data_IF_526997394924
#
_entry.id   IF_526997394924
#
_cell.length_a   1.000
_cell.length_b   1.000
_cell.length_c   1.000
_cell.angle_alpha   90.00
_cell.angle_beta   90.00
_cell.angle_gamma   90.00
#
_symmetry.space_group_name_H-M   'P 1'
#
loop_
_entity.id
_entity.type
_entity.pdbx_description
1 polymer ?
#
# COMPACT_ATOMS: atom_id res chain seq x y z
N UNK A 1 20.23 0.09 28.85
CA UNK A 1 19.99 0.77 27.92
C UNK A 1 18.80 0.19 27.42
N UNK A 2 17.74 1.94 27.25
CA UNK A 2 16.18 1.92 27.13
C UNK A 2 16.11 1.18 25.29
N UNK A 3 15.55 0.04 25.21
CA UNK A 3 15.21 -0.75 23.69
C UNK A 3 14.49 0.48 22.77
N UNK A 4 15.12 0.97 21.86
CA UNK A 4 14.67 1.97 21.36
C UNK A 4 13.03 1.20 20.59
N UNK A 5 12.40 1.33 20.95
CA UNK A 5 11.20 0.73 20.28
C UNK A 5 10.52 1.22 18.91
N UNK A 6 10.66 0.60 17.60
CA UNK A 6 10.35 0.81 16.78
C UNK A 6 9.32 1.18 16.33
N UNK A 7 8.78 2.62 15.90
CA UNK A 7 7.61 3.11 15.84
C UNK A 7 7.03 2.61 14.10
N UNK A 8 7.71 1.98 13.41
CA UNK A 8 7.03 1.79 11.89
C UNK A 8 5.68 1.08 12.13
N UNK A 9 4.87 0.54 13.15
CA UNK A 9 3.48 0.09 13.61
C UNK A 9 2.82 1.32 14.28
N UNK A 10 3.29 2.58 14.58
CA UNK A 10 2.82 3.73 15.00
C UNK A 10 2.25 4.40 13.66
N UNK A 11 2.47 3.99 12.68
CA UNK A 11 2.76 5.01 11.19
C UNK A 11 1.52 4.56 10.78
N UNK A 12 0.25 5.43 10.31
CA UNK A 12 -1.30 4.73 10.20
C UNK A 12 -1.27 4.53 8.65
N UNK A 13 -0.33 4.77 8.13
CA UNK A 13 -0.21 4.62 6.65
C UNK A 13 0.27 2.98 6.58
N UNK A 14 1.15 2.41 7.25
CA UNK A 14 1.77 1.63 7.37
C UNK A 14 0.81 0.59 8.21
N UNK A 15 0.05 0.40 9.12
CA UNK A 15 -1.16 -0.01 9.60
C UNK A 15 -2.30 -0.72 8.27
N UNK A 16 -2.76 0.81 7.69
CA UNK A 16 -3.42 0.44 6.22
C UNK A 16 -2.95 -0.28 5.14
N UNK A 17 -1.90 -0.18 5.22
CA UNK A 17 -1.25 -1.01 3.96
C UNK A 17 -0.93 -2.43 4.92
N UNK A 18 -0.45 -2.82 5.53
CA UNK A 18 -1.03 -4.18 6.45
C UNK A 18 -2.51 -4.48 6.15
N UNK A 19 -2.91 -3.90 6.76
CA UNK A 19 -4.73 -4.20 6.64
C UNK A 19 -5.27 -4.31 5.14
N UNK A 20 -5.07 -3.59 4.21
CA UNK A 20 -4.59 -4.12 2.65
C UNK A 20 -4.34 -5.26 2.49
N UNK A 21 -3.46 -5.77 2.87
CA UNK A 21 -2.57 -7.21 2.52
C UNK A 21 -3.61 -8.16 3.27
N UNK A 22 -4.23 -8.14 4.42
CA UNK A 22 -5.18 -8.73 5.08
C UNK A 22 -6.07 -9.52 4.23
N UNK A 23 -7.16 -8.34 4.06
CA UNK A 23 -8.08 -8.08 3.37
C UNK A 23 -8.05 -8.62 1.69
N UNK A 24 -6.89 -8.40 1.30
CA UNK A 24 -6.69 -8.69 -0.66
C UNK A 24 -6.67 -10.65 -0.12
N UNK A 25 -6.51 -11.07 0.54
CA UNK A 25 -6.06 -12.45 0.85
C UNK A 25 -7.46 -13.26 0.85
N UNK A 26 -8.73 -12.51 1.24
CA UNK A 26 -10.09 -12.98 0.96
C UNK A 26 -10.38 -12.62 -0.53
N UNK A 27 -9.88 -11.24 -1.06
CA UNK A 27 -10.25 -10.95 -2.61
C UNK A 27 -10.07 -11.79 -3.59
N UNK A 28 -8.67 -12.09 -3.12
CA UNK A 28 -8.04 -13.31 -3.91
C UNK A 28 -8.02 -14.42 -4.23
N UNK A 29 -8.90 -15.42 -3.29
CA UNK A 29 -9.91 -16.18 -3.01
C UNK A 29 -11.11 -16.13 -3.92
N UNK A 30 -11.71 -15.06 -3.95
CA UNK A 30 -12.61 -14.77 -5.18
C UNK A 30 -12.30 -14.66 -6.48
N UNK A 31 -11.06 -13.87 -6.82
CA UNK A 31 -10.49 -14.30 -8.34
C UNK A 31 -10.50 -15.44 -8.59
N UNK A 32 -9.62 -16.39 -7.51
CA UNK A 32 -8.73 -17.67 -8.09
C UNK A 32 -9.79 -18.83 -8.78
N UNK A 33 -11.52 -17.97 -8.87
CA UNK A 33 -12.44 -18.84 -9.43
C UNK A 33 -12.17 -18.53 -10.75
N UNK A 34 -11.60 -17.59 -11.36
CA UNK A 34 -11.62 -17.27 -12.69
C UNK A 34 -10.26 -17.14 -13.52
N UNK A 35 -9.90 -17.17 -15.15
CA UNK A 35 -8.70 -17.54 -15.26
C UNK A 35 -8.10 -15.85 -15.11
N UNK A 36 -8.87 -14.85 -15.93
CA UNK A 36 -8.76 -13.56 -15.58
C UNK A 36 -8.31 -13.19 -14.28
N UNK A 37 -9.18 -13.64 -13.06
CA UNK A 37 -9.13 -13.09 -11.91
C UNK A 37 -7.41 -13.80 -11.47
N UNK A 38 -7.21 -14.83 -11.75
CA UNK A 38 -5.97 -15.45 -11.17
C UNK A 38 -4.54 -14.46 -11.50
N UNK A 39 -4.91 -13.66 -13.30
CA UNK A 39 -3.65 -12.88 -13.48
C UNK A 39 -3.80 -11.77 -12.99
N UNK A 40 -4.76 -11.16 -12.57
CA UNK A 40 -5.14 -10.01 -11.68
C UNK A 40 -4.74 -10.26 -10.52
N UNK A 41 -5.17 -11.42 -9.31
CA UNK A 41 -4.59 -11.46 -8.19
C UNK A 41 -2.94 -12.02 -7.90
N UNK A 42 -2.35 -12.25 -9.02
CA UNK A 42 -0.64 -12.29 -9.36
C UNK A 42 -0.02 -10.93 -9.32
N UNK A 43 -0.93 -9.68 -10.51
CA UNK A 43 -0.74 -8.48 -10.20
C UNK A 43 -0.42 -7.99 -8.82
N UNK A 44 -1.62 -7.85 -8.09
CA UNK A 44 -2.00 -7.49 -7.00
C UNK A 44 -0.78 -8.16 -5.69
N UNK A 45 -0.77 -9.41 -5.42
CA UNK A 45 0.27 -9.52 -4.69
C UNK A 45 1.43 -8.91 -5.32
N UNK A 46 2.10 -8.83 -6.07
CA UNK A 46 2.92 -7.38 -6.07
C UNK A 46 3.20 -6.57 -5.87
N UNK A 47 2.06 -5.59 -6.22
CA UNK A 47 1.81 -4.18 -5.95
C UNK A 47 0.91 -4.13 -4.57
N UNK A 48 0.59 -4.82 -4.25
CA UNK A 48 -0.33 -4.56 -2.52
C UNK A 48 0.75 -5.04 -1.28
N UNK A 49 1.53 -6.19 -1.90
CA UNK A 49 2.40 -6.70 -0.89
C UNK A 49 3.97 -5.49 -1.17
N UNK A 50 3.99 -4.83 -2.11
CA UNK A 50 5.69 -3.90 -2.38
C UNK A 50 4.68 -2.40 -1.18
N UNK A 51 3.83 -2.45 -1.39
CA UNK A 51 3.02 -0.90 -0.78
C UNK A 51 3.93 -1.16 0.69
N UNK A 52 3.86 -1.92 1.79
CA UNK A 52 4.01 -2.37 3.23
C UNK A 52 5.68 -2.69 3.32
N UNK A 53 6.00 -3.12 1.83
CA UNK A 53 7.45 -3.63 1.69
C UNK A 53 8.58 -2.30 1.54
N UNK A 54 7.83 -1.63 0.71
CA UNK A 54 8.86 0.10 0.61
C UNK A 54 8.69 0.65 1.91
N UNK A 55 7.57 0.85 2.56
CA UNK A 55 7.47 1.41 3.94
C UNK A 55 8.83 1.10 4.63
N UNK A 56 8.83 -0.59 4.86
CA UNK A 56 9.74 -1.08 5.75
C UNK A 56 11.08 -1.12 5.38
N UNK A 57 11.30 -0.87 4.26
CA UNK A 57 12.96 -0.66 3.79
C UNK A 57 13.16 1.25 4.20
N UNK A 58 12.11 1.54 3.15
CA UNK A 58 12.46 2.92 3.88
C UNK A 58 12.72 3.39 4.97
N UNK A 59 11.82 2.77 6.01
CA UNK A 59 12.02 3.21 7.48
C UNK A 59 13.41 2.32 7.66
N UNK A 60 13.39 1.24 7.88
CA UNK A 60 15.06 0.83 8.24
C UNK A 60 16.18 1.22 7.82
N UNK A 61 16.19 2.04 6.38
CA UNK A 61 17.43 3.35 6.35
C UNK A 61 17.38 4.19 6.70
N UNK A 62 16.54 4.65 7.93
CA UNK A 62 16.26 5.88 8.52
C UNK A 62 15.50 7.24 7.57
N UNK A 63 15.48 8.27 8.37
CA UNK A 63 14.90 9.54 7.76
C UNK A 63 15.47 10.35 6.95
N UNK A 64 16.48 10.19 6.22
CA UNK A 64 17.26 11.04 5.00
C UNK A 64 16.71 11.22 3.75
N UNK A 65 17.41 11.58 2.73
CA UNK A 65 16.83 11.69 1.28
C UNK A 65 15.79 11.09 0.57
N UNK A 66 16.49 9.08 1.06
CA UNK A 66 16.02 7.98 0.48
C UNK A 66 14.58 7.69 1.28
N UNK A 67 14.48 8.05 2.56
CA UNK A 67 12.96 7.74 2.83
C UNK A 67 11.77 8.04 2.24
N UNK A 68 11.51 9.33 1.80
CA UNK A 68 10.81 10.02 0.90
C UNK A 68 10.27 9.45 -0.97
N UNK A 69 11.50 8.67 -1.17
CA UNK A 69 11.84 8.07 -2.44
C UNK A 69 11.25 6.58 -2.27
N UNK A 70 11.58 5.74 -1.28
CA UNK A 70 10.48 4.39 -1.12
C UNK A 70 9.21 5.05 -0.17
N UNK A 71 8.82 5.72 -0.23
CA UNK A 71 7.09 5.95 0.29
C UNK A 71 6.48 6.73 -1.24
N UNK A 72 7.39 6.74 -2.54
CA UNK A 72 6.99 7.42 -3.67
C UNK A 72 6.80 5.90 -4.35
N UNK A 73 7.63 4.81 -3.98
CA UNK A 73 7.54 3.51 -4.42
C UNK A 73 6.16 2.64 -3.83
N UNK A 74 5.90 3.11 -1.98
CA UNK A 74 4.63 2.52 -1.73
C UNK A 74 3.75 3.00 -2.49
N UNK A 75 3.55 5.02 -2.71
CA UNK A 75 2.23 5.22 -3.37
C UNK A 75 2.26 4.52 -4.92
N UNK A 76 3.06 4.09 -5.47
CA UNK A 76 3.02 3.70 -7.15
C UNK A 76 2.21 2.86 -6.85
N UNK A 77 2.58 1.71 -6.60
CA UNK A 77 2.32 1.05 -5.37
C UNK A 77 1.11 0.83 -5.42
N UNK A 78 0.76 1.75 -4.47
CA UNK A 78 -0.66 1.66 -4.03
C UNK A 78 -1.96 2.30 -5.37
N UNK A 79 -0.99 2.89 -6.28
CA UNK A 79 -1.98 3.39 -7.47
C UNK A 79 -2.00 2.48 -8.15
N UNK A 80 -1.51 1.23 -8.81
CA UNK A 80 -1.50 0.38 -9.58
C UNK A 80 -2.89 -0.79 -8.78
N UNK A 81 -2.24 -1.16 -7.42
CA UNK A 81 -3.20 -1.72 -6.65
C UNK A 81 -5.15 -1.73 -7.05
N UNK A 82 -5.13 -0.33 -6.79
CA UNK A 82 -6.81 0.38 -7.42
C UNK A 82 -7.08 0.95 -8.36
N UNK A 83 -6.12 0.43 -9.46
CA UNK A 83 -6.67 0.45 -11.00
C UNK A 83 -6.96 -1.15 -11.13
N UNK A 84 -6.15 -2.27 -10.49
CA UNK A 84 -6.20 -3.33 -10.38
C UNK A 84 -8.06 -3.94 -9.99
N UNK A 85 -8.16 -3.03 -8.60
CA UNK A 85 -9.32 -3.42 -8.33
C UNK A 85 -10.21 -3.07 -9.00
N UNK A 86 -10.58 -2.00 -9.31
CA UNK A 86 -11.38 -1.81 -11.04
C UNK A 86 -11.19 -2.79 -12.22
N UNK A 87 -10.45 -2.98 -12.91
CA UNK A 87 -10.30 -3.98 -13.19
C UNK A 87 -11.21 -5.55 -13.04
N UNK A 88 -11.13 -6.07 -11.94
CA UNK A 88 -11.71 -6.97 -11.23
C UNK A 88 -13.28 -7.07 -10.89
N UNK A 89 -13.39 -5.71 -11.39
CA UNK A 89 -15.02 -5.27 -10.75
C UNK A 89 -15.85 -6.33 -11.26
N UNK A 90 -15.92 -7.07 -12.32
CA UNK A 90 -16.73 -8.23 -13.16
C UNK A 90 -16.85 -9.19 -12.07
N UNK A 91 -15.45 -9.30 -11.01
CA UNK A 91 -15.25 -10.31 -10.26
C UNK A 91 -15.67 -10.71 -8.53
N UNK A 92 -15.43 -9.38 -8.40
CA UNK A 92 -15.80 -8.48 -6.82
C UNK A 92 -16.77 -8.64 -6.47
N UNK A 93 -17.67 -7.63 -7.88
CA UNK A 93 -18.58 -6.73 -7.76
C UNK A 93 -18.32 -4.98 -6.98
N UNK A 94 -19.39 -4.10 -6.94
CA UNK A 94 -19.37 -2.86 -6.90
C UNK A 94 -18.83 -2.19 -5.26
N UNK A 95 -19.74 -3.21 -4.71
CA UNK A 95 -19.05 -3.07 -3.23
C UNK A 95 -18.02 -2.84 -2.65
N UNK A 96 -17.70 -4.02 -2.73
CA UNK A 96 -16.08 -4.46 -2.32
C UNK A 96 -15.29 -3.83 -3.28
N UNK A 97 -15.06 -3.19 -4.75
CA UNK A 97 -13.99 -2.51 -5.16
C UNK A 97 -14.37 -1.08 -4.77
N UNK A 98 -15.86 -0.92 -4.29
CA UNK A 98 -16.22 0.73 -4.31
C UNK A 98 -15.09 0.92 -2.65
N UNK A 99 -15.09 -0.14 -1.30
CA UNK A 99 -14.33 -0.45 0.04
C UNK A 99 -13.07 0.40 -0.48
N UNK A 100 -12.27 -0.71 -1.27
CA UNK A 100 -11.23 -0.93 -1.81
C UNK A 100 -10.41 0.05 -1.87
N UNK A 101 -11.03 0.53 -3.26
CA UNK A 101 -10.92 2.20 -3.89
C UNK A 101 -10.63 3.22 -2.73
N UNK A 102 -11.59 3.77 -1.77
CA UNK A 102 -11.78 4.38 -0.82
C UNK A 102 -10.78 4.32 0.61
N UNK A 103 -10.23 2.87 0.56
CA UNK A 103 -8.98 2.26 1.51
C UNK A 103 -7.62 2.95 0.70
N UNK A 104 -7.59 2.50 -0.67
CA UNK A 104 -6.27 2.95 -1.37
C UNK A 104 -6.63 4.41 -1.68
N UNK A 105 -7.34 5.34 -1.82
CA UNK A 105 -7.50 7.04 -2.09
C UNK A 105 -6.77 7.19 -0.71
N UNK A 106 -7.43 6.99 0.48
CA UNK A 106 -6.51 7.67 1.66
C UNK A 106 -5.00 7.32 1.96
N UNK A 107 -4.98 6.08 1.99
CA UNK A 107 -3.02 5.62 1.71
C UNK A 107 -2.73 6.24 1.08
N UNK A 108 -3.10 6.36 -0.70
CA UNK A 108 -2.37 7.61 -1.26
C UNK A 108 -2.14 8.77 -1.01
N UNK A 109 -3.50 9.36 -0.49
CA UNK A 109 -3.40 10.97 0.31
C UNK A 109 -2.23 10.70 1.52
N UNK A 110 -2.38 10.04 2.48
CA UNK A 110 -1.60 10.04 3.93
C UNK A 110 -0.01 9.74 3.36
N UNK A 111 0.50 9.20 1.89
CA UNK A 111 1.83 8.29 2.30
C UNK A 111 1.84 10.13 0.78
N UNK A 112 1.70 10.54 0.09
CA UNK A 112 1.24 11.69 -0.32
C UNK A 112 1.88 13.03 0.56
N UNK A 113 1.21 13.44 1.72
CA UNK A 113 1.22 14.40 2.47
C UNK A 113 2.54 13.79 3.50
N UNK A 114 3.10 12.83 3.94
CA UNK A 114 4.43 11.82 4.45
C UNK A 114 5.53 12.58 3.60
N UNK A 115 5.27 11.97 2.63
CA UNK A 115 6.40 12.18 1.57
C UNK A 115 6.92 14.25 1.23
N UNK A 116 5.90 14.80 1.02
CA UNK A 116 5.72 16.57 0.88
C UNK A 116 6.82 17.02 2.29
N UNK A 117 5.69 16.17 3.35
CA UNK A 117 6.36 16.32 4.92
C UNK A 117 7.92 16.56 5.41
N UNK A 118 8.91 15.21 4.70
CA UNK A 118 9.39 14.70 5.20
C UNK A 118 10.78 15.94 3.76
N UNK A 119 10.04 15.65 2.58
CA UNK A 119 10.59 16.86 1.62
C UNK A 119 10.87 17.87 2.36
N UNK A 120 10.23 19.00 2.72
CA UNK A 120 10.05 20.12 3.70
C UNK A 120 11.10 20.10 4.16
N UNK A 121 11.36 19.50 5.52
CA UNK A 121 12.23 18.76 6.53
C UNK A 121 13.52 18.82 5.60
N UNK A 122 13.68 18.13 4.87
CA UNK A 122 15.00 17.73 4.15
C UNK A 122 15.96 18.74 3.45
N UNK A 123 14.99 19.99 3.51
CA UNK A 123 15.27 21.15 2.44
C UNK A 123 15.77 22.48 3.48
N UNK A 124 15.51 22.25 5.01
CA UNK A 124 15.66 23.11 6.23
C UNK A 124 17.20 22.45 6.86
#
# INVERSE_FOLDING_TARGET
MAERKDRLEDLEFYRLAMQLWELFWQDSEKMAKDFRGREIARQMVRCIGSIAANIEEGYGRGFGKEYPQYLRYSRGSAREARGWYQRALPLLGSELVQERDEMLSRLIGMLSNAIQSLERKNRR
#
